data_IF_215459129638
#
_entry.id   IF_215459129638
#
_cell.length_a   1.000
_cell.length_b   1.000
_cell.length_c   1.000
_cell.angle_alpha   90.00
_cell.angle_beta   90.00
_cell.angle_gamma   90.00
#
_symmetry.space_group_name_H-M   'P 1'
#
loop_
_entity.id
_entity.type
_entity.pdbx_description
1 polymer ?
#
# COMPACT_ATOMS: atom_id res chain seq x y z
N UNK A 1 -6.12 -16.86 62.77
CA UNK A 1 -7.48 -16.74 63.29
C UNK A 1 -7.96 -16.86 63.17
N UNK A 2 -9.58 -17.81 62.71
CA UNK A 2 -10.67 -17.52 62.77
C UNK A 2 -11.16 -16.68 61.15
N UNK A 3 -12.40 -17.88 60.70
CA UNK A 3 -13.59 -17.59 59.35
C UNK A 3 -13.01 -17.65 58.47
N UNK A 4 -14.05 -19.19 58.11
CA UNK A 4 -14.80 -19.49 58.00
C UNK A 4 -15.72 -18.70 57.21
N UNK A 5 -16.50 -18.95 56.40
CA UNK A 5 -16.59 -20.48 55.21
C UNK A 5 -17.44 -20.28 54.29
N UNK A 6 -17.87 -22.32 54.04
CA UNK A 6 -18.52 -22.81 53.09
C UNK A 6 -19.11 -22.43 51.83
N UNK A 7 -19.10 -23.19 50.52
CA UNK A 7 -19.47 -23.64 49.58
C UNK A 7 -20.10 -24.73 49.47
N UNK A 8 -21.24 -25.04 49.29
CA UNK A 8 -21.68 -26.87 48.76
C UNK A 8 -21.96 -26.98 47.66
N UNK A 9 -21.92 -28.17 46.73
CA UNK A 9 -21.51 -28.52 46.01
C UNK A 9 -22.70 -29.27 45.20
N UNK A 10 -22.29 -29.86 43.75
CA UNK A 10 -23.13 -31.17 43.05
C UNK A 10 -24.20 -30.74 42.26
N UNK A 11 -24.26 -31.12 40.92
CA UNK A 11 -24.01 -32.29 39.94
C UNK A 11 -23.52 -31.88 38.36
N UNK A 12 -23.18 -32.45 37.63
CA UNK A 12 -23.24 -32.70 35.94
C UNK A 12 -24.61 -33.82 35.71
N UNK A 13 -24.86 -33.44 34.70
CA UNK A 13 -25.87 -35.01 33.75
C UNK A 13 -24.99 -36.06 33.24
N UNK A 14 -25.48 -36.64 32.52
CA UNK A 14 -24.63 -37.58 32.43
C UNK A 14 -25.04 -37.95 30.61
N UNK A 15 -24.40 -38.52 29.95
CA UNK A 15 -24.60 -38.56 28.33
C UNK A 15 -26.36 -40.17 28.52
N UNK A 16 -27.34 -39.91 27.98
CA UNK A 16 -27.48 -41.76 27.36
C UNK A 16 -28.02 -41.68 25.90
N UNK A 17 -28.56 -42.38 25.07
CA UNK A 17 -28.46 -42.96 24.08
C UNK A 17 -30.02 -44.13 24.17
N UNK A 18 -29.85 -45.08 23.14
CA UNK A 18 -31.11 -45.63 23.10
C UNK A 18 -31.97 -44.78 22.18
N UNK A 19 -33.23 -45.27 21.19
CA UNK A 19 -33.03 -46.70 19.94
C UNK A 19 -33.96 -46.42 18.72
N UNK A 20 -33.75 -46.93 17.90
CA UNK A 20 -34.65 -46.97 17.35
C UNK A 20 -35.69 -48.26 17.22
N UNK A 21 -37.02 -47.98 16.60
CA UNK A 21 -38.07 -49.41 16.71
C UNK A 21 -39.02 -48.92 15.61
N UNK A 22 -38.78 -49.96 14.52
CA UNK A 22 -39.88 -49.97 13.16
C UNK A 22 -41.44 -50.26 13.63
N UNK A 23 -42.35 -49.76 13.20
CA UNK A 23 -43.65 -49.91 12.95
C UNK A 23 -44.42 -50.16 11.84
N UNK A 24 -45.26 -51.07 11.61
CA UNK A 24 -45.46 -51.72 10.18
C UNK A 24 -47.33 -51.21 10.66
N UNK A 25 -48.16 -50.74 9.24
CA UNK A 25 -49.36 -50.53 9.31
C UNK A 25 -49.90 -49.93 7.61
N UNK A 26 -50.95 -50.77 7.42
CA UNK A 26 -51.69 -51.33 6.36
C UNK A 26 -52.95 -50.91 6.58
N UNK A 27 -53.58 -50.94 4.67
CA UNK A 27 -55.08 -50.89 3.98
C UNK A 27 -55.20 -49.37 4.36
N UNK A 28 -56.68 -48.78 3.46
CA UNK A 28 -56.70 -49.61 2.17
C UNK A 28 -58.01 -47.80 1.83
N UNK A 29 -58.60 -47.98 0.83
CA UNK A 29 -59.16 -48.61 -0.48
C UNK A 29 -59.60 -48.08 -1.49
N UNK A 30 -59.42 -48.10 -2.88
CA UNK A 30 -60.45 -47.51 -4.26
C UNK A 30 -60.07 -46.23 -4.47
N UNK A 31 -60.32 -46.26 -5.41
CA UNK A 31 -60.37 -46.86 -7.18
C UNK A 31 -60.26 -45.89 -8.56
N UNK A 32 -60.12 -46.59 -9.32
CA UNK A 32 -60.55 -46.22 -10.34
C UNK A 32 -60.81 -44.89 -11.59
N UNK A 33 -60.47 -44.29 -12.49
CA UNK A 33 -59.21 -45.10 -13.82
C UNK A 33 -58.69 -43.95 -14.42
N UNK A 34 -58.04 -43.53 -15.06
CA UNK A 34 -57.54 -44.74 -17.19
C UNK A 34 -56.33 -44.08 -17.35
N UNK A 35 -56.26 -45.31 -18.72
CA UNK A 35 -55.67 -44.67 -19.49
C UNK A 35 -54.12 -44.25 -19.70
N UNK A 36 -53.05 -45.05 -19.43
CA UNK A 36 -51.95 -46.09 -20.63
C UNK A 36 -50.91 -44.47 -20.70
N UNK A 37 -50.15 -43.67 -20.84
CA UNK A 37 -48.85 -43.76 -21.88
C UNK A 37 -47.51 -44.82 -21.29
N UNK A 38 -46.55 -45.13 -22.43
CA UNK A 38 -45.61 -45.52 -20.98
C UNK A 38 -44.15 -45.00 -20.72
N UNK A 39 -44.06 -46.10 -19.92
CA UNK A 39 -42.36 -45.80 -19.51
C UNK A 39 -41.33 -45.37 -20.23
N UNK A 40 -40.21 -44.57 -20.31
CA UNK A 40 -39.25 -44.80 -21.04
C UNK A 40 -38.49 -44.13 -19.74
N UNK A 41 -37.49 -45.22 -18.93
CA UNK A 41 -37.03 -44.23 -17.74
C UNK A 41 -35.43 -43.86 -17.59
N UNK A 42 -35.78 -43.05 -17.07
CA UNK A 42 -34.45 -42.11 -16.26
C UNK A 42 -33.95 -42.79 -15.31
N UNK A 43 -33.08 -43.37 -14.96
CA UNK A 43 -32.62 -44.34 -13.97
C UNK A 43 -32.65 -43.29 -12.40
N UNK A 44 -32.80 -43.84 -11.36
CA UNK A 44 -32.77 -43.24 -10.20
C UNK A 44 -31.34 -42.62 -9.69
N UNK A 45 -30.16 -43.01 -10.44
CA UNK A 45 -28.96 -42.69 -10.39
C UNK A 45 -28.96 -40.76 -10.43
N UNK A 46 -29.87 -40.31 -11.55
CA UNK A 46 -29.69 -39.14 -11.82
C UNK A 46 -29.89 -37.90 -10.86
N UNK A 47 -31.15 -38.13 -10.07
CA UNK A 47 -31.53 -37.65 -8.95
C UNK A 47 -30.42 -38.48 -7.62
N UNK A 48 -29.92 -38.95 -7.76
CA UNK A 48 -28.94 -39.18 -6.58
C UNK A 48 -27.59 -38.20 -6.48
N UNK A 49 -27.34 -38.12 -8.02
CA UNK A 49 -26.36 -36.97 -8.42
C UNK A 49 -26.37 -35.87 -8.08
N UNK A 50 -27.80 -35.44 -8.63
CA UNK A 50 -28.45 -33.88 -8.37
C UNK A 50 -27.91 -33.55 -6.85
N UNK A 51 -28.55 -34.64 -5.87
CA UNK A 51 -28.85 -34.16 -4.93
C UNK A 51 -27.42 -34.50 -3.85
N UNK A 52 -26.56 -34.45 -4.19
CA UNK A 52 -25.24 -34.69 -3.79
C UNK A 52 -24.11 -33.19 -3.95
N UNK A 53 -24.85 -32.15 -5.14
CA UNK A 53 -24.16 -30.99 -5.08
C UNK A 53 -25.46 -29.61 -5.71
N UNK A 54 -26.43 -30.03 -4.96
CA UNK A 54 -27.14 -28.98 -4.15
C UNK A 54 -26.91 -28.51 -3.34
N UNK A 55 -25.96 -27.67 -2.36
CA UNK A 55 -26.21 -27.05 -1.18
C UNK A 55 -27.89 -26.25 -0.76
N UNK A 56 -28.53 -26.83 0.70
CA UNK A 56 -29.88 -26.49 1.12
C UNK A 56 -30.80 -25.97 0.48
N UNK A 57 -30.24 -24.05 0.04
CA UNK A 57 -30.80 -23.60 -0.45
C UNK A 57 -31.40 -23.05 -1.87
N UNK A 58 -31.46 -24.39 -2.47
CA UNK A 58 -31.86 -24.36 -4.17
C UNK A 58 -33.60 -25.55 -3.83
N UNK A 59 -33.92 -25.56 -3.17
CA UNK A 59 -35.05 -26.50 -3.40
C UNK A 59 -36.23 -25.42 -3.98
N UNK A 60 -36.65 -24.63 -3.76
CA UNK A 60 -37.68 -23.82 -4.42
C UNK A 60 -37.50 -23.44 -5.58
N UNK A 61 -36.69 -24.08 -6.12
CA UNK A 61 -36.28 -23.26 -7.67
C UNK A 61 -36.50 -24.49 -8.55
N UNK A 62 -36.81 -25.56 -8.33
CA UNK A 62 -36.77 -26.85 -8.89
C UNK A 62 -38.09 -27.47 -9.48
N UNK A 63 -39.48 -26.75 -9.04
CA UNK A 63 -40.63 -27.53 -9.10
C UNK A 63 -41.35 -26.64 -10.57
N UNK A 64 -40.83 -25.76 -11.59
CA UNK A 64 -41.10 -25.36 -12.16
C UNK A 64 -40.08 -25.45 -13.62
N UNK A 65 -40.82 -25.72 -14.44
CA UNK A 65 -40.08 -25.99 -16.13
C UNK A 65 -38.82 -27.02 -16.08
N UNK A 66 -38.77 -27.71 -17.60
CA UNK A 66 -37.53 -28.17 -18.59
C UNK A 66 -36.30 -28.00 -18.30
N UNK A 67 -35.70 -27.09 -17.10
CA UNK A 67 -34.40 -26.47 -17.39
C UNK A 67 -32.89 -27.01 -16.81
N UNK A 68 -33.34 -28.57 -16.30
CA UNK A 68 -32.02 -29.35 -15.88
C UNK A 68 -31.42 -30.35 -17.48
N UNK A 69 -32.01 -30.29 -18.42
CA UNK A 69 -31.58 -31.22 -19.41
C UNK A 69 -30.40 -29.43 -20.11
N UNK A 70 -30.97 -28.41 -19.90
CA UNK A 70 -30.32 -27.51 -20.46
C UNK A 70 -28.96 -26.94 -19.38
N UNK A 71 -28.80 -27.37 -18.53
CA UNK A 71 -28.12 -27.39 -17.26
C UNK A 71 -26.85 -27.83 -18.08
N UNK A 72 -27.68 -29.34 -18.64
CA UNK A 72 -26.21 -30.18 -18.61
C UNK A 72 -25.69 -29.99 -19.74
N UNK A 73 -26.56 -29.40 -20.99
CA UNK A 73 -25.78 -29.11 -21.92
C UNK A 73 -25.24 -27.73 -21.75
N UNK A 74 -25.27 -27.03 -21.23
CA UNK A 74 -24.32 -25.64 -20.73
C UNK A 74 -23.27 -26.11 -19.87
N UNK A 75 -23.36 -27.49 -19.26
CA UNK A 75 -22.04 -28.00 -18.71
C UNK A 75 -20.83 -28.61 -20.00
N UNK A 76 -21.32 -29.11 -20.54
CA UNK A 76 -20.92 -30.43 -21.92
C UNK A 76 -20.75 -29.21 -23.08
N UNK A 77 -21.33 -28.36 -23.41
CA UNK A 77 -20.34 -27.26 -24.46
C UNK A 77 -19.46 -26.41 -23.91
N UNK A 78 -18.59 -26.55 -23.04
CA UNK A 78 -17.57 -25.77 -22.73
C UNK A 78 -17.86 -24.44 -22.42
N UNK A 79 -18.30 -23.50 -22.69
CA UNK A 79 -18.41 -22.38 -22.74
C UNK A 79 -18.59 -22.06 -21.08
N UNK A 80 -16.81 -21.37 -20.77
CA UNK A 80 -16.34 -20.79 -19.78
C UNK A 80 -17.51 -19.85 -19.12
N UNK A 81 -18.24 -19.82 -18.40
CA UNK A 81 -18.95 -19.01 -17.30
C UNK A 81 -18.33 -17.75 -17.26
N UNK A 82 -18.33 -16.45 -18.44
CA UNK A 82 -17.59 -15.28 -18.75
C UNK A 82 -17.67 -14.73 -16.77
N UNK A 83 -16.19 -14.72 -16.32
CA UNK A 83 -16.14 -14.15 -15.34
C UNK A 83 -16.67 -12.62 -15.28
N UNK A 84 -17.06 -12.03 -16.13
CA UNK A 84 -17.83 -10.95 -16.07
C UNK A 84 -19.19 -11.51 -15.56
N UNK A 85 -19.90 -12.21 -16.19
CA UNK A 85 -21.04 -12.78 -15.69
C UNK A 85 -21.40 -12.98 -14.49
N UNK A 86 -20.58 -14.03 -14.11
CA UNK A 86 -20.17 -15.19 -12.40
C UNK A 86 -19.76 -14.09 -11.44
N UNK A 87 -18.98 -12.72 -11.88
CA UNK A 87 -18.81 -11.83 -11.38
C UNK A 87 -20.25 -10.96 -10.81
N UNK A 88 -20.81 -10.52 -12.26
CA UNK A 88 -22.02 -10.01 -12.17
C UNK A 88 -23.19 -10.39 -11.13
N UNK A 89 -23.32 -11.95 -11.10
CA UNK A 89 -24.22 -12.78 -10.21
C UNK A 89 -23.71 -12.90 -8.60
N UNK A 90 -22.37 -12.71 -8.33
CA UNK A 90 -21.89 -12.62 -7.51
C UNK A 90 -22.16 -11.26 -6.81
N UNK A 91 -22.31 -10.63 -7.20
CA UNK A 91 -22.01 -8.57 -7.12
C UNK A 91 -23.73 -8.35 -6.65
N UNK A 92 -24.54 -8.98 -7.51
CA UNK A 92 -25.94 -8.78 -7.62
C UNK A 92 -26.71 -9.20 -5.78
N UNK A 93 -25.98 -11.10 -5.52
CA UNK A 93 -26.01 -11.56 -4.72
C UNK A 93 -25.71 -10.92 -3.23
N UNK A 94 -24.42 -10.42 -3.24
CA UNK A 94 -23.69 -9.79 -2.40
C UNK A 94 -24.50 -8.18 -2.07
N UNK A 95 -25.23 -7.14 -2.95
CA UNK A 95 -25.58 -6.51 -3.29
C UNK A 95 -27.34 -6.72 -2.06
N UNK A 96 -27.86 -7.51 -2.83
CA UNK A 96 -29.15 -8.33 -2.15
C UNK A 96 -29.26 -8.00 -0.69
N UNK A 97 -28.27 -8.94 -0.35
CA UNK A 97 -27.96 -9.95 1.41
C UNK A 97 -27.25 -8.27 1.82
N UNK A 98 -26.93 -7.44 1.64
CA UNK A 98 -26.63 -6.03 2.07
C UNK A 98 -27.76 -5.59 2.69
N UNK A 99 -28.53 -4.87 1.31
CA UNK A 99 -30.15 -4.47 1.49
C UNK A 99 -30.67 -5.01 2.23
N UNK A 100 -30.99 -6.62 2.69
CA UNK A 100 -31.73 -7.18 3.34
C UNK A 100 -30.79 -6.95 4.85
N UNK A 101 -29.31 -7.07 4.95
CA UNK A 101 -28.82 -6.78 6.61
C UNK A 101 -29.28 -4.97 7.06
N UNK A 102 -28.77 -4.58 5.90
CA UNK A 102 -29.30 -2.58 6.28
C UNK A 102 -30.52 -3.22 6.72
N UNK A 103 -31.81 -3.60 6.09
CA UNK A 103 -33.31 -3.45 6.83
C UNK A 103 -33.12 -3.70 8.31
N UNK A 104 -32.48 -5.27 7.98
CA UNK A 104 -32.38 -6.01 9.40
C UNK A 104 -31.98 -4.65 10.88
N UNK A 105 -30.92 -4.43 10.38
CA UNK A 105 -29.95 -3.26 11.40
C UNK A 105 -31.33 -2.16 11.72
N UNK A 106 -32.34 -1.99 10.94
CA UNK A 106 -32.89 -0.63 11.02
C UNK A 106 -34.06 -1.02 11.83
N UNK A 107 -33.89 -2.53 12.21
CA UNK A 107 -35.18 -3.04 13.16
C UNK A 107 -34.39 -3.92 14.49
N UNK A 108 -33.21 -3.28 14.35
CA UNK A 108 -32.31 -3.85 15.19
C UNK A 108 -32.30 -2.92 16.60
N UNK A 109 -31.78 -3.58 17.94
CA UNK A 109 -31.77 -3.32 18.99
C UNK A 109 -30.21 -2.56 19.12
N UNK A 110 -30.15 -1.20 20.12
CA UNK A 110 -28.60 -0.57 19.44
C UNK A 110 -27.61 -1.29 20.38
N UNK A 111 -27.42 -2.65 20.79
CA UNK A 111 -26.26 -3.64 21.19
C UNK A 111 -26.34 -4.32 19.57
N UNK A 112 -26.72 -4.83 19.01
CA UNK A 112 -26.71 -5.29 18.09
C UNK A 112 -26.49 -4.78 16.52
N UNK A 113 -26.68 -3.73 16.89
CA UNK A 113 -26.28 -2.44 15.44
C UNK A 113 -24.72 -2.78 14.88
N UNK A 114 -24.11 -2.55 16.04
CA UNK A 114 -22.65 -2.31 15.26
C UNK A 114 -22.18 -3.99 14.82
N UNK A 115 -22.52 -4.87 15.46
CA UNK A 115 -22.12 -5.97 14.60
C UNK A 115 -22.84 -6.42 13.27
N UNK A 116 -23.86 -5.89 13.30
CA UNK A 116 -24.78 -5.84 11.56
C UNK A 116 -24.08 -4.86 11.06
N UNK A 117 -23.80 -3.94 11.03
CA UNK A 117 -22.90 -3.14 10.29
C UNK A 117 -21.40 -3.52 10.16
N UNK A 118 -21.03 -3.95 10.86
CA UNK A 118 -19.60 -4.54 11.27
C UNK A 118 -19.48 -6.01 9.73
N UNK A 119 -20.70 -6.73 9.62
CA UNK A 119 -20.92 -7.65 8.89
C UNK A 119 -21.19 -7.13 7.64
N UNK A 120 -22.38 -6.25 7.03
CA UNK A 120 -22.54 -4.79 5.97
C UNK A 120 -21.17 -4.60 5.42
N UNK A 121 -20.27 -3.97 6.13
CA UNK A 121 -19.25 -3.56 5.48
C UNK A 121 -18.03 -4.94 5.40
N UNK A 122 -18.57 -5.98 5.78
CA UNK A 122 -17.38 -6.74 5.61
C UNK A 122 -17.90 -7.92 4.21
N UNK A 123 -18.97 -7.80 4.10
CA UNK A 123 -19.41 -8.30 2.79
C UNK A 123 -19.35 -7.42 1.43
N UNK A 124 -19.36 -6.28 1.64
CA UNK A 124 -18.73 -5.04 1.18
C UNK A 124 -17.36 -5.23 0.34
N UNK A 125 -16.62 -4.84 1.53
CA UNK A 125 -15.23 -5.25 1.19
C UNK A 125 -14.63 -6.91 0.58
N UNK A 126 -14.60 -7.49 0.82
CA UNK A 126 -14.52 -8.79 0.32
C UNK A 126 -14.97 -8.93 -0.83
N UNK A 127 -16.05 -8.31 -1.47
CA UNK A 127 -16.89 -8.97 -2.97
C UNK A 127 -15.87 -7.87 -3.86
N UNK A 128 -15.25 -6.92 -3.50
CA UNK A 128 -14.58 -5.61 -4.06
C UNK A 128 -12.83 -5.77 -4.20
N UNK A 129 -12.38 -6.93 -3.64
CA UNK A 129 -11.04 -7.38 -3.84
C UNK A 129 -11.04 -7.80 -4.79
N UNK A 130 -11.21 -7.46 -5.97
CA UNK A 130 -11.76 -8.23 -7.69
C UNK A 130 -10.03 -8.19 -8.34
N UNK A 131 -8.99 -7.87 -8.17
CA UNK A 131 -7.89 -7.96 -8.71
C UNK A 131 -6.13 -8.76 -7.86
N UNK A 132 -6.03 -9.26 -8.68
CA UNK A 132 -4.39 -10.14 -8.28
C UNK A 132 -3.32 -8.77 -7.68
N UNK A 133 -2.80 -8.87 -7.03
CA UNK A 133 -1.83 -7.78 -6.40
C UNK A 133 -0.46 -8.18 -7.31
N UNK A 134 -0.82 -8.14 -8.56
CA UNK A 134 0.70 -8.36 -9.50
C UNK A 134 1.58 -7.48 -9.70
N UNK A 135 1.07 -5.79 -9.72
CA UNK A 135 2.31 -4.96 -9.57
C UNK A 135 3.46 -5.02 -8.49
N UNK A 136 2.28 -4.96 -6.67
CA UNK A 136 3.18 -4.85 -5.48
C UNK A 136 3.81 -6.42 -5.45
N UNK A 137 3.49 -7.60 -5.88
CA UNK A 137 4.38 -8.75 -6.08
C UNK A 137 5.85 -8.55 -6.89
N UNK A 138 5.38 -8.14 -8.38
CA UNK A 138 6.47 -8.15 -9.24
C UNK A 138 7.21 -6.94 -9.10
N UNK A 139 7.05 -5.95 -8.17
CA UNK A 139 7.33 -4.96 -7.47
C UNK A 139 8.27 -5.64 -6.31
N UNK A 140 8.18 -5.61 -5.59
CA UNK A 140 8.65 -6.28 -4.59
C UNK A 140 10.12 -7.44 -4.81
N UNK A 141 9.09 -8.38 -5.73
CA UNK A 141 10.47 -9.10 -6.41
C UNK A 141 11.33 -8.44 -6.93
N UNK A 142 11.51 -8.03 -7.89
CA UNK A 142 12.15 -6.56 -8.50
C UNK A 142 13.40 -6.38 -7.96
N UNK A 143 12.84 -5.64 -6.57
CA UNK A 143 13.76 -4.86 -5.71
C UNK A 143 14.17 -6.13 -4.81
N UNK A 144 13.79 -6.91 -4.55
CA UNK A 144 14.46 -7.85 -3.68
C UNK A 144 15.70 -9.03 -4.40
N UNK A 145 14.91 -9.06 -5.57
CA UNK A 145 16.16 -10.17 -6.22
C UNK A 145 17.48 -9.27 -7.25
N UNK A 146 17.06 -7.97 -7.36
CA UNK A 146 18.10 -7.44 -8.09
C UNK A 146 18.98 -6.72 -6.60
N UNK A 147 18.74 -6.74 -4.96
CA UNK A 147 19.33 -6.12 -3.82
C UNK A 147 20.38 -7.86 -3.74
N UNK A 148 19.45 -8.74 -3.80
CA UNK A 148 20.42 -10.02 -2.77
C UNK A 148 21.54 -10.08 -4.03
N UNK A 149 21.23 -10.31 -5.13
CA UNK A 149 21.93 -10.95 -6.52
C UNK A 149 23.32 -9.98 -6.27
N UNK A 150 23.18 -8.42 -6.00
CA UNK A 150 24.49 -7.90 -5.39
C UNK A 150 25.37 -7.69 -4.72
N UNK A 151 24.05 -7.66 -4.10
CA UNK A 151 24.94 -7.90 -2.23
C UNK A 151 25.78 -9.06 -2.01
N UNK A 152 25.42 -10.03 -2.80
CA UNK A 152 25.95 -11.17 -2.24
C UNK A 152 27.41 -11.43 -3.19
N UNK A 153 28.06 -10.10 -4.23
CA UNK A 153 29.21 -9.75 -4.22
C UNK A 153 29.70 -8.40 -3.83
N UNK A 154 29.14 -7.99 -2.69
CA UNK A 154 29.33 -6.77 -2.12
C UNK A 154 30.32 -7.28 -0.38
N UNK A 155 31.99 -6.98 -0.62
CA UNK A 155 32.86 -6.94 0.21
C UNK A 155 32.60 -6.80 1.90
N UNK A 156 31.51 -5.68 1.87
CA UNK A 156 30.71 -5.64 3.26
C UNK A 156 29.54 -6.47 3.73
N UNK A 157 29.31 -7.61 3.07
CA UNK A 157 28.60 -8.01 3.17
C UNK A 157 27.24 -7.82 3.15
N UNK A 158 25.64 -8.03 3.68
CA UNK A 158 24.43 -7.83 3.66
C UNK A 158 24.04 -6.83 4.17
N UNK A 159 25.20 -6.34 5.81
CA UNK A 159 24.40 -5.27 6.73
C UNK A 159 24.20 -4.21 5.95
N UNK A 160 25.76 -4.17 5.49
CA UNK A 160 26.43 -2.50 4.97
C UNK A 160 26.22 -2.12 3.07
N UNK A 161 26.24 -3.58 2.66
CA UNK A 161 25.64 -3.76 1.07
C UNK A 161 24.95 -2.20 0.36
N UNK A 162 25.36 -1.39 -0.79
CA UNK A 162 24.74 -0.43 -0.97
C UNK A 162 24.67 -1.36 -2.81
N UNK A 163 23.20 -2.31 -2.71
CA UNK A 163 23.14 -2.92 -3.86
C UNK A 163 22.33 -2.70 -4.75
N UNK A 164 21.89 -3.15 -5.94
CA UNK A 164 20.98 -3.39 -6.44
C UNK A 164 20.94 -2.49 -7.82
N UNK A 165 20.72 -1.57 -8.87
CA UNK A 165 20.31 -0.93 -10.03
C UNK A 165 21.75 -0.48 -10.16
N UNK A 166 22.27 0.17 -8.87
CA UNK A 166 23.83 1.08 -8.84
C UNK A 166 24.58 -0.05 -8.95
N UNK A 167 24.59 -1.15 -8.78
CA UNK A 167 25.98 -2.10 -8.88
C UNK A 167 25.95 -2.41 -10.42
N UNK A 168 24.63 -2.37 -11.17
CA UNK A 168 24.84 -2.36 -12.48
C UNK A 168 25.70 -0.75 -13.23
N UNK A 169 25.21 -0.03 -12.58
CA UNK A 169 25.68 1.42 -13.61
C UNK A 169 26.44 2.22 -12.29
N UNK A 170 27.07 2.22 -11.69
CA UNK A 170 28.21 2.77 -10.51
C UNK A 170 27.89 4.31 -11.13
N UNK A 171 27.48 5.56 -10.05
CA UNK A 171 27.15 7.06 -10.42
C UNK A 171 25.97 7.26 -11.22
N UNK A 172 25.12 6.31 -11.21
CA UNK A 172 24.27 6.83 -12.64
C UNK A 172 22.99 6.65 -12.26
N UNK A 173 22.47 5.70 -11.29
CA UNK A 173 20.74 5.47 -11.24
C UNK A 173 20.43 5.51 -9.55
N UNK A 174 21.31 6.23 -9.08
CA UNK A 174 20.72 6.62 -8.08
C UNK A 174 20.29 8.02 -8.09
N UNK A 175 19.32 8.91 -6.96
CA UNK A 175 18.79 10.21 -7.41
C UNK A 175 20.03 11.23 -6.68
N UNK A 176 20.50 11.65 -6.91
CA UNK A 176 21.69 13.08 -7.08
C UNK A 176 21.01 14.47 -7.95
N UNK A 177 21.34 15.31 -7.25
CA UNK A 177 21.02 16.68 -7.75
C UNK A 177 21.97 17.08 -8.54
N UNK A 178 23.39 17.43 -8.61
CA UNK A 178 24.64 17.62 -8.81
C UNK A 178 25.70 16.19 -8.13
N UNK A 179 27.13 16.38 -9.15
CA UNK A 179 28.17 16.01 -8.38
C UNK A 179 29.35 16.98 -8.73
N UNK A 180 30.11 17.30 -7.95
CA UNK A 180 31.16 18.32 -8.53
C UNK A 180 30.34 19.56 -9.26
N UNK A 181 29.71 20.18 -8.65
CA UNK A 181 29.04 21.48 -9.56
C UNK A 181 28.98 20.62 -11.41
N UNK A 182 28.41 19.79 -11.44
CA UNK A 182 27.81 19.36 -12.53
C UNK A 182 26.39 19.04 -12.33
N UNK A 183 25.37 19.61 -13.36
CA UNK A 183 23.60 19.72 -12.71
C UNK A 183 23.45 18.00 -13.71
N UNK A 184 23.01 16.94 -12.23
CA UNK A 184 22.40 16.18 -12.89
C UNK A 184 20.56 15.43 -12.85
N UNK A 185 19.89 17.03 -12.38
CA UNK A 185 18.54 16.76 -12.52
C UNK A 185 18.01 16.58 -13.27
N UNK A 186 18.24 16.76 -14.47
CA UNK A 186 18.16 16.92 -16.54
C UNK A 186 18.39 14.97 -16.33
N UNK A 187 18.90 14.26 -15.67
CA UNK A 187 18.84 13.27 -15.95
C UNK A 187 17.79 12.45 -15.55
N UNK A 188 16.80 12.66 -16.61
CA UNK A 188 15.67 12.14 -16.02
C UNK A 188 15.06 10.51 -15.80
N UNK A 189 15.79 9.99 -15.68
CA UNK A 189 15.56 8.37 -15.46
C UNK A 189 16.05 7.97 -14.05
N UNK A 190 16.99 9.03 -13.59
CA UNK A 190 17.31 8.86 -11.94
C UNK A 190 16.13 8.93 -10.57
N UNK A 191 15.39 10.11 -11.68
CA UNK A 191 13.89 10.27 -10.83
C UNK A 191 13.08 9.18 -10.29
N UNK A 192 13.26 7.63 -11.34
CA UNK A 192 12.60 6.48 -10.99
C UNK A 192 13.79 5.67 -10.79
N UNK A 193 14.78 5.17 -11.29
CA UNK A 193 15.59 4.28 -11.09
C UNK A 193 15.94 4.19 -9.69
N UNK A 194 16.29 4.78 -8.55
CA UNK A 194 16.57 5.19 -7.09
C UNK A 194 15.85 4.53 -6.23
N UNK A 195 14.81 4.12 -6.46
CA UNK A 195 13.96 2.87 -6.42
C UNK A 195 14.20 1.62 -6.23
N UNK A 196 15.81 0.91 -7.20
CA UNK A 196 15.97 0.12 -7.28
C UNK A 196 17.04 -0.91 -6.74
N UNK A 197 17.56 0.78 -5.92
CA UNK A 197 19.00 0.45 -4.97
C UNK A 197 18.70 0.90 -3.39
N UNK A 198 19.47 -0.17 -2.63
CA UNK A 198 18.87 -0.24 -1.52
C UNK A 198 20.50 -0.10 -0.53
N UNK A 199 20.24 -0.12 1.02
CA UNK A 199 21.08 -0.26 1.40
C UNK A 199 21.63 -0.86 2.69
N UNK A 200 21.65 -2.12 2.61
CA UNK A 200 21.86 -2.84 3.56
C UNK A 200 20.47 -3.82 3.53
N UNK A 201 20.79 -5.01 4.18
CA UNK A 201 19.24 -6.12 4.51
C UNK A 201 17.99 -5.39 5.34
N UNK A 202 18.35 -4.54 6.05
CA UNK A 202 17.13 -4.25 7.16
C UNK A 202 16.42 -3.15 5.89
N UNK A 203 16.88 -1.96 5.33
CA UNK A 203 16.54 -1.15 4.34
C UNK A 203 15.46 -1.93 3.73
N UNK A 204 16.28 -2.86 2.61
CA UNK A 204 15.24 -3.87 1.39
C UNK A 204 14.31 -4.17 2.52
N UNK A 205 14.57 -4.85 3.21
CA UNK A 205 13.60 -6.01 4.20
C UNK A 205 12.22 -5.11 4.77
N UNK A 206 12.60 -3.70 5.43
CA UNK A 206 11.66 -3.01 6.24
C UNK A 206 10.73 -2.10 4.73
N UNK A 207 11.55 -1.76 3.43
CA UNK A 207 10.66 -1.58 2.29
C UNK A 207 9.70 -2.55 1.82
N UNK A 208 10.12 -3.96 1.84
CA UNK A 208 9.56 -4.70 1.09
C UNK A 208 8.25 -4.77 2.23
N UNK A 209 8.55 -5.69 3.15
CA UNK A 209 7.13 -5.69 4.03
C UNK A 209 6.39 -4.32 4.11
N UNK A 210 6.68 -3.11 4.10
CA UNK A 210 5.69 -2.51 3.91
C UNK A 210 4.94 -2.33 2.45
N UNK A 211 5.24 -2.04 1.46
CA UNK A 211 4.78 -2.07 0.32
C UNK A 211 4.06 -3.38 -0.05
N UNK A 212 4.52 -4.79 0.48
CA UNK A 212 3.52 -5.62 0.49
C UNK A 212 2.46 -6.03 1.67
N UNK A 213 2.69 -4.96 3.25
CA UNK A 213 1.50 -5.55 4.17
C UNK A 213 0.09 -4.27 3.75
N UNK A 214 0.39 -2.90 2.70
CA UNK A 214 -0.27 -1.76 2.40
C UNK A 214 -0.57 -1.99 1.08
N UNK A 215 0.05 -2.26 -0.06
CA UNK A 215 -0.08 -2.14 -1.63
C UNK A 215 -0.77 -3.93 -1.70
N UNK A 216 -0.56 -5.23 -0.95
CA UNK A 216 -1.23 -5.97 -1.66
C UNK A 216 -2.98 -5.87 -1.74
N UNK A 217 -3.79 -5.52 -0.31
CA UNK A 217 -4.96 -4.84 -0.15
C UNK A 217 -5.28 -3.91 -0.83
N UNK A 218 -4.39 -3.11 -0.91
CA UNK A 218 -4.99 -0.94 -1.75
C UNK A 218 -4.87 -1.95 -2.92
N UNK A 219 -3.90 -2.73 -3.85
CA UNK A 219 -4.09 -3.07 -5.38
C UNK A 219 -5.01 -4.10 -5.63
N UNK A 220 -5.55 -4.91 -4.58
CA UNK A 220 -6.62 -5.89 -4.59
C UNK A 220 -7.97 -4.85 -4.91
N UNK A 221 -8.00 -3.37 -3.87
CA UNK A 221 -9.09 -2.71 -4.18
C UNK A 221 -9.50 -1.71 -5.07
N UNK A 222 -8.17 -1.20 -5.40
CA UNK A 222 -8.12 -0.23 -6.16
C UNK A 222 -7.91 -0.80 -8.08
N UNK A 223 -6.83 -2.05 -8.07
CA UNK A 223 -6.81 -2.61 -9.15
C UNK A 223 -5.37 -2.18 -9.35
N UNK A 224 -4.76 -2.65 -10.52
CA UNK A 224 -3.31 -2.48 -10.90
C UNK A 224 -2.62 -1.45 -10.93
N UNK A 225 -3.19 -0.73 -12.16
CA UNK A 225 -3.35 0.45 -13.11
C UNK A 225 -2.83 1.70 -11.96
N UNK A 226 -4.05 1.83 -11.05
CA UNK A 226 -4.05 3.13 -10.21
C UNK A 226 -3.20 2.83 -8.95
N UNK A 227 -2.46 1.41 -8.36
CA UNK A 227 -1.70 1.34 -7.67
C UNK A 227 -0.10 1.71 -8.14
N UNK A 228 0.09 1.28 -9.41
CA UNK A 228 1.03 1.40 -10.07
C UNK A 228 1.44 2.93 -10.27
N UNK A 229 0.29 3.57 -10.59
CA UNK A 229 1.17 4.96 -10.81
C UNK A 229 1.02 6.00 -9.72
N UNK A 230 0.29 5.50 -8.67
CA UNK A 230 0.68 6.08 -7.20
C UNK A 230 1.87 5.73 -6.50
N UNK A 231 2.50 4.67 -6.67
CA UNK A 231 3.55 4.14 -6.46
C UNK A 231 4.69 5.01 -7.27
N UNK A 232 4.75 4.95 -8.68
CA UNK A 232 5.93 5.49 -9.33
C UNK A 232 5.38 7.18 -9.62
N UNK A 233 4.23 7.88 -9.37
CA UNK A 233 4.27 9.13 -9.07
C UNK A 233 4.49 9.42 -7.65
N UNK A 234 4.38 8.87 -6.87
CA UNK A 234 5.01 8.62 -5.34
C UNK A 234 6.19 8.85 -5.10
N UNK A 235 6.79 7.95 -5.85
CA UNK A 235 8.90 7.78 -6.08
C UNK A 235 9.31 9.24 -6.79
N UNK A 236 8.56 9.60 -7.60
CA UNK A 236 8.58 11.00 -8.49
C UNK A 236 8.39 12.38 -7.32
N UNK A 237 7.32 11.91 -6.32
CA UNK A 237 7.04 13.32 -5.43
C UNK A 237 8.10 13.21 -4.70
N UNK A 238 8.45 11.92 -3.75
CA UNK A 238 9.64 12.00 -3.07
C UNK A 238 10.78 12.50 -3.29
N UNK A 239 11.05 12.18 -4.46
CA UNK A 239 12.91 12.76 -5.54
C UNK A 239 12.13 14.58 -5.82
N UNK A 240 11.19 14.81 -5.76
CA UNK A 240 10.97 16.18 -6.08
C UNK A 240 10.89 16.73 -4.66
N UNK A 241 10.39 16.33 -3.14
CA UNK A 241 10.71 16.85 -1.95
C UNK A 241 12.29 16.83 -1.61
N UNK A 242 12.67 15.57 -1.80
CA UNK A 242 14.30 15.41 -1.39
C UNK A 242 14.95 16.92 -1.85
N UNK A 243 14.90 17.16 -3.24
CA UNK A 243 15.74 17.92 -3.86
C UNK A 243 15.35 19.10 -2.93
N UNK A 244 14.54 19.62 -2.69
CA UNK A 244 14.26 21.08 -1.70
C UNK A 244 14.44 20.55 -0.32
N UNK A 245 14.72 19.72 0.63
CA UNK A 245 15.41 19.69 1.91
C UNK A 245 16.61 18.63 1.84
N UNK A 246 17.14 17.87 1.16
CA UNK A 246 18.06 16.88 1.62
C UNK A 246 18.98 16.76 0.36
N UNK A 247 18.72 17.48 -1.14
CA UNK A 247 19.36 17.76 -2.02
C UNK A 247 20.69 17.79 -2.50
N UNK A 248 21.94 18.05 -1.12
CA UNK A 248 23.16 17.71 -1.61
C UNK A 248 23.59 16.00 -0.87
N UNK A 249 22.54 15.13 -0.43
CA UNK A 249 22.61 13.96 -0.01
C UNK A 249 22.49 13.01 -1.47
N UNK A 250 22.74 11.39 -1.30
CA UNK A 250 21.97 10.45 -2.25
C UNK A 250 21.07 9.81 -1.62
N UNK A 251 19.70 9.51 -2.70
CA UNK A 251 18.32 9.29 -2.29
C UNK A 251 18.79 7.58 -3.07
N UNK A 252 18.21 6.93 -2.40
CA UNK A 252 18.42 5.39 -2.81
C UNK A 252 16.76 5.22 -1.69
N UNK A 253 16.04 3.68 -2.32
CA UNK A 253 15.04 2.75 -2.20
C UNK A 253 13.77 3.11 -2.38
N UNK A 254 12.53 2.32 -2.81
CA UNK A 254 11.52 2.52 -3.00
C UNK A 254 10.36 3.26 -1.86
N UNK A 255 10.61 3.65 -0.92
CA UNK A 255 10.55 4.54 0.25
C UNK A 255 9.17 5.11 -0.03
N UNK A 256 9.47 6.56 -1.34
CA UNK A 256 8.77 7.18 -1.81
C UNK A 256 7.43 6.63 -2.41
N UNK A 257 7.94 5.35 -2.80
CA UNK A 257 6.31 4.63 -3.39
C UNK A 257 5.49 4.02 -2.22
N UNK A 258 6.08 3.35 -1.49
CA UNK A 258 5.50 2.62 0.02
C UNK A 258 4.58 3.59 0.56
N UNK A 259 5.18 4.51 1.12
CA UNK A 259 4.76 5.73 1.68
C UNK A 259 3.64 6.68 0.82
N UNK A 260 3.47 6.69 -0.32
CA UNK A 260 2.51 7.21 -1.01
C UNK A 260 1.44 6.11 -1.27
N UNK A 261 1.95 4.82 -1.01
CA UNK A 261 0.74 3.48 -0.89
C UNK A 261 -0.24 4.04 0.58
N UNK A 262 0.78 4.18 1.95
CA UNK A 262 -0.09 4.72 2.95
C UNK A 262 -1.24 6.04 2.71
N UNK A 263 -0.47 6.84 2.23
CA UNK A 263 -1.07 8.11 1.69
C UNK A 263 -2.29 8.28 1.11
N UNK A 264 -2.31 7.25 0.41
CA UNK A 264 -3.45 6.62 -0.87
C UNK A 264 -4.67 5.66 0.16
N UNK A 265 -4.21 4.89 0.96
CA UNK A 265 -5.04 4.40 2.42
C UNK A 265 -5.68 5.53 2.93
N UNK A 266 -4.67 6.34 3.63
CA UNK A 266 -5.54 7.43 4.00
C UNK A 266 -6.37 8.17 3.22
N UNK A 267 -6.07 8.61 2.30
CA UNK A 267 -6.92 9.29 1.10
C UNK A 267 -8.18 8.43 0.74
N UNK A 268 -8.14 6.99 0.47
CA UNK A 268 -9.20 6.31 0.31
C UNK A 268 -9.91 6.09 1.53
N UNK A 269 -9.42 5.97 3.21
CA UNK A 269 -10.29 6.33 4.55
C UNK A 269 -11.00 7.26 4.12
N UNK A 270 -10.92 8.46 4.12
CA UNK A 270 -11.39 9.75 4.22
C UNK A 270 -12.46 10.09 3.51
N UNK A 271 -12.30 9.27 2.10
CA UNK A 271 -13.65 9.24 1.37
C UNK A 271 -14.36 8.08 1.57
N UNK A 272 -14.44 7.10 1.66
CA UNK A 272 -14.97 5.87 2.14
C UNK A 272 -15.34 5.00 3.78
N UNK A 273 -14.81 6.51 4.54
CA UNK A 273 -14.92 6.08 6.21
C UNK A 273 -16.22 5.35 6.27
N UNK A 274 -17.42 5.51 6.09
CA UNK A 274 -18.82 4.70 6.17
C UNK A 274 -19.02 3.35 6.00
N UNK A 275 -18.10 2.92 4.46
CA UNK A 275 -18.25 1.44 4.23
C UNK A 275 -17.01 0.47 4.48
N UNK A 276 -15.95 1.29 5.11
CA UNK A 276 -14.41 0.64 5.36
C UNK A 276 -14.66 0.02 6.99
N UNK A 277 -14.93 -1.32 6.81
CA UNK A 277 -14.87 -2.41 8.14
C UNK A 277 -13.91 -1.70 9.17
N UNK A 278 -12.79 -1.74 8.94
CA UNK A 278 -11.24 -1.90 9.55
C UNK A 278 -11.07 -0.70 9.96
N UNK A 279 -11.81 0.64 9.21
CA UNK A 279 -11.84 1.84 9.62
C UNK A 279 -10.78 2.43 10.39
N UNK A 280 -11.50 2.08 11.94
CA UNK A 280 -10.35 2.13 13.23
C UNK A 280 -9.04 1.60 13.62
N UNK A 281 -9.29 0.15 12.95
CA UNK A 281 -7.84 -0.74 13.22
C UNK A 281 -6.80 0.52 11.87
N UNK A 282 -7.31 0.19 11.00
CA UNK A 282 -6.55 0.59 9.71
C UNK A 282 -5.73 2.16 10.13
N UNK A 283 -6.74 3.09 10.10
CA UNK A 283 -6.49 4.56 10.87
C UNK A 283 -5.53 3.99 12.36
N UNK A 284 -5.43 3.35 12.99
CA UNK A 284 -4.74 3.07 14.00
C UNK A 284 -3.12 2.32 13.37
N UNK A 285 -3.17 1.71 12.67
CA UNK A 285 -1.71 0.96 12.15
C UNK A 285 -1.19 2.43 11.02
N UNK A 286 -2.02 2.94 10.31
CA UNK A 286 -1.28 4.12 9.48
C UNK A 286 -0.99 5.40 10.58
N UNK A 287 -1.39 5.44 12.05
CA UNK A 287 -1.08 6.32 12.62
C UNK A 287 -0.02 6.13 13.46
N UNK A 288 0.22 4.71 13.60
CA UNK A 288 1.25 4.52 14.62
C UNK A 288 2.58 4.16 13.34
N UNK A 289 2.21 3.64 12.48
CA UNK A 289 3.34 3.57 11.02
C UNK A 289 3.85 5.33 10.81
N UNK A 290 3.31 5.82 11.10
CA UNK A 290 3.63 7.25 10.93
C UNK A 290 4.13 8.06 12.33
N UNK A 291 3.36 7.60 13.32
CA UNK A 291 4.40 7.88 14.63
C UNK A 291 5.70 7.36 14.84
N UNK A 292 6.15 6.34 14.23
CA UNK A 292 7.40 5.49 14.06
C UNK A 292 8.41 5.86 13.23
N UNK A 293 7.86 6.66 11.55
CA UNK A 293 8.53 7.18 10.83
C UNK A 293 8.96 8.58 11.34
N UNK A 294 8.31 9.33 11.96
CA UNK A 294 8.36 10.27 12.52
C UNK A 294 9.62 10.35 14.27
N UNK A 295 9.15 9.28 14.58
CA UNK A 295 10.18 9.00 15.76
C UNK A 295 11.73 8.21 15.04
N UNK A 296 12.02 7.72 14.45
CA UNK A 296 13.04 7.21 13.79
C UNK A 296 13.71 8.95 13.22
N UNK A 297 13.26 9.97 12.21
CA UNK A 297 13.20 10.67 11.71
C UNK A 297 14.29 11.59 12.92
N UNK A 298 13.60 11.73 13.74
CA UNK A 298 14.02 12.52 15.44
C UNK A 298 15.32 11.84 15.58
N UNK A 299 15.41 10.17 16.50
CA UNK A 299 15.90 9.61 16.72
C UNK A 299 17.29 10.25 16.17
N UNK A 300 17.02 9.76 14.33
CA UNK A 300 18.05 10.01 13.58
C UNK A 300 19.29 11.33 13.65
N UNK A 301 18.02 12.12 13.62
CA UNK A 301 18.77 13.26 13.56
C UNK A 301 19.52 13.86 15.16
N UNK A 302 19.58 12.95 15.89
CA UNK A 302 20.00 13.26 16.97
C UNK A 302 21.40 12.63 17.21
N UNK A 303 21.15 10.87 16.50
CA UNK A 303 22.45 10.40 16.26
C UNK A 303 23.49 10.61 15.47
N UNK A 304 22.89 10.98 14.49
CA UNK A 304 23.26 11.53 12.89
C UNK A 304 23.57 10.90 12.04
N UNK A 305 23.28 9.50 12.15
CA UNK A 305 23.79 8.40 11.82
C UNK A 305 22.04 7.91 10.91
N UNK A 306 21.84 8.38 9.57
CA UNK A 306 21.09 7.73 8.73
C UNK A 306 21.21 7.62 7.56
N UNK A 307 21.07 6.91 7.07
CA UNK A 307 20.83 6.75 5.60
C UNK A 307 19.85 7.20 4.68
N UNK A 308 18.73 7.30 5.37
CA UNK A 308 17.27 7.27 5.49
C UNK A 308 17.26 8.63 5.04
N UNK A 309 16.22 8.93 4.24
CA UNK A 309 15.35 10.25 3.65
C UNK A 309 14.18 10.61 4.31
N UNK A 310 13.68 11.17 5.24
CA UNK A 310 12.41 11.24 5.78
C UNK A 310 11.67 11.95 5.59
N UNK A 311 12.51 12.75 5.05
CA UNK A 311 11.76 13.90 3.52
C UNK A 311 11.34 13.46 2.67
N UNK A 312 11.62 12.37 1.77
CA UNK A 312 11.48 11.57 1.12
C UNK A 312 10.24 10.91 1.22
N UNK A 313 10.12 10.42 2.37
CA UNK A 313 8.96 9.63 2.89
C UNK A 313 7.73 10.27 3.08
N UNK A 314 7.98 11.64 3.58
CA UNK A 314 6.89 12.47 3.62
C UNK A 314 6.05 13.33 2.15
N UNK A 315 7.45 13.30 1.33
CA UNK A 315 6.82 13.96 0.22
C UNK A 315 6.11 12.39 -0.44
N UNK A 316 6.21 11.28 -0.33
CA UNK A 316 5.58 10.36 -0.51
C UNK A 316 4.13 9.78 0.02
N UNK A 317 4.01 10.06 1.47
CA UNK A 317 2.73 10.05 1.75
C UNK A 317 1.59 11.51 1.26
N UNK A 318 2.30 12.35 1.19
CA UNK A 318 1.31 13.81 0.89
C UNK A 318 0.61 13.44 -0.60
N UNK A 319 2.08 13.37 -1.46
CA UNK A 319 1.35 12.97 -3.20
C UNK A 319 0.47 11.78 -3.00
N UNK A 320 0.66 10.65 -2.42
CA UNK A 320 -0.14 9.59 -2.53
C UNK A 320 -1.34 9.93 -1.94
N UNK A 321 -1.82 10.66 -1.11
CA UNK A 321 -2.62 11.19 -0.15
C UNK A 321 -3.52 11.84 -1.48
N UNK A 322 -2.69 13.09 -2.12
CA UNK A 322 -3.86 14.13 -2.76
C UNK A 322 -3.56 13.13 -3.95
N UNK A 323 -3.26 12.09 -4.28
CA UNK A 323 -3.76 11.32 -5.55
C UNK A 323 -4.74 10.40 -5.38
N UNK A 324 -4.86 9.81 -4.07
CA UNK A 324 -5.64 8.59 -3.76
C UNK A 324 -7.20 9.42 -3.38
N UNK A 325 -7.11 10.66 -3.00
CA UNK A 325 -8.41 11.45 -3.35
C UNK A 325 -8.61 11.82 -5.04
N UNK A 326 -7.82 12.20 -5.41
CA UNK A 326 -8.15 12.17 -6.98
C UNK A 326 -8.10 10.97 -7.73
N UNK A 327 -7.67 9.92 -7.50
CA UNK A 327 -8.05 8.54 -8.46
C UNK A 327 -8.30 7.34 -7.91
N UNK A 328 -8.92 8.00 -6.41
CA UNK A 328 -9.22 6.64 -5.51
C UNK A 328 -10.54 6.11 -6.20
N UNK A 329 -11.03 4.83 -5.91
CA UNK A 329 -12.34 4.89 -6.11
C UNK A 329 -13.10 5.44 -4.91
N UNK A 330 -14.22 5.47 -5.61
CA UNK A 330 -15.39 5.84 -4.39
C UNK A 330 -16.28 5.10 -4.39
N UNK A 331 -16.95 4.63 -3.53
CA UNK A 331 -18.28 3.43 -3.35
C UNK A 331 -19.35 3.88 -3.65
N UNK A 332 -20.22 4.90 -4.10
CA UNK A 332 -21.34 5.55 -3.99
C UNK A 332 -21.81 5.48 -5.41
N UNK A 333 -21.20 5.44 -6.64
CA UNK A 333 -20.80 5.45 -7.84
C UNK A 333 -21.70 4.93 -9.11
N UNK A 334 -22.75 3.53 -8.16
CA UNK A 334 -23.18 2.73 -9.12
C UNK A 334 -25.25 3.36 -9.12
N UNK A 335 -25.54 3.80 -7.86
CA UNK A 335 -27.09 4.25 -7.84
C UNK A 335 -27.35 5.32 -7.36
N UNK A 336 -28.19 6.11 -7.64
CA UNK A 336 -29.38 7.41 -7.18
C UNK A 336 -28.82 8.59 -7.68
N UNK A 337 -29.34 8.90 -8.25
CA UNK A 337 -28.92 10.58 -8.80
C UNK A 337 -29.72 11.70 -8.09
N UNK A 338 -30.15 11.08 -6.57
CA UNK A 338 -30.80 11.78 -5.38
C UNK A 338 -29.37 12.07 -4.44
N UNK A 339 -28.38 11.61 -4.88
CA UNK A 339 -27.12 12.01 -4.17
C UNK A 339 -26.10 13.01 -4.45
N UNK A 340 -26.99 13.71 -4.62
CA UNK A 340 -26.35 15.58 -5.68
C UNK A 340 -25.67 16.30 -4.56
N UNK A 341 -25.52 15.96 -3.30
CA UNK A 341 -25.32 16.88 -2.27
C UNK A 341 -24.02 15.87 -1.78
N UNK A 342 -23.87 15.03 -1.68
CA UNK A 342 -22.55 14.46 -0.71
C UNK A 342 -21.31 14.82 -2.03
N UNK A 343 -21.61 14.32 -2.62
CA UNK A 343 -21.04 14.96 -4.43
C UNK A 343 -20.43 15.58 -3.97
N UNK A 344 -21.21 17.24 -3.52
CA UNK A 344 -20.59 18.29 -3.66
C UNK A 344 -19.29 18.60 -2.82
N UNK A 345 -19.26 17.71 -1.82
CA UNK A 345 -17.94 18.26 -0.54
C UNK A 345 -16.93 17.39 -1.34
N UNK A 346 -16.82 16.13 -2.02
CA UNK A 346 -16.07 15.55 -2.35
C UNK A 346 -15.22 15.97 -3.75
N UNK A 347 -16.44 16.94 -4.70
CA UNK A 347 -15.84 17.47 -5.90
C UNK A 347 -14.82 18.98 -5.63
N UNK A 348 -15.46 19.13 -4.46
CA UNK A 348 -14.12 20.67 -3.30
C UNK A 348 -13.39 20.16 -3.13
N UNK A 349 -13.45 19.11 -2.50
CA UNK A 349 -12.02 18.30 -1.95
C UNK A 349 -11.49 18.50 -3.44
N UNK A 350 -11.59 17.55 -4.07
CA UNK A 350 -10.86 16.92 -5.22
C UNK A 350 -10.16 18.26 -5.95
N UNK A 351 -11.02 19.29 -6.06
CA UNK A 351 -10.68 20.37 -6.83
C UNK A 351 -9.72 21.30 -5.85
N UNK A 352 -9.53 21.22 -4.37
CA UNK A 352 -8.79 21.65 -3.39
C UNK A 352 -7.54 21.02 -3.26
N UNK A 353 -7.50 19.38 -3.64
CA UNK A 353 -6.44 18.95 -3.70
C UNK A 353 -5.20 19.03 -5.35
N UNK A 354 -6.56 19.03 -5.85
CA UNK A 354 -5.59 19.32 -7.15
C UNK A 354 -4.85 20.64 -7.46
N UNK A 355 -5.36 21.50 -6.75
CA UNK A 355 -5.07 22.94 -6.69
C UNK A 355 -3.78 23.11 -5.71
N UNK A 356 -3.47 22.84 -4.61
CA UNK A 356 -2.38 21.86 -3.78
C UNK A 356 -1.36 21.44 -4.31
N UNK A 357 -1.61 20.33 -5.28
CA UNK A 357 -0.85 19.75 -5.79
C UNK A 357 -0.39 20.53 -7.15
N UNK A 358 -0.64 21.14 -7.59
CA UNK A 358 -0.30 22.10 -8.57
C UNK A 358 0.24 23.10 -8.37
N UNK A 359 0.12 23.71 -6.89
CA UNK A 359 1.28 24.97 -5.91
C UNK A 359 2.19 24.35 -5.53
N UNK A 360 2.37 23.29 -5.23
CA UNK A 360 3.77 22.25 -4.53
C UNK A 360 4.34 21.98 -5.69
N UNK A 361 4.13 21.94 -6.57
CA UNK A 361 4.43 21.04 -7.51
C UNK A 361 5.35 22.68 -8.90
N UNK A 362 4.29 23.73 -8.78
CA UNK A 362 5.10 24.62 -9.31
C UNK A 362 6.17 25.92 -8.36
N UNK A 363 5.85 25.58 -6.80
CA UNK A 363 6.86 26.18 -5.92
C UNK A 363 8.10 24.56 -5.94
N UNK A 364 8.31 23.79 -6.49
CA UNK A 364 8.99 22.91 -6.95
C UNK A 364 9.97 23.30 -8.14
N UNK A 365 9.32 23.29 -8.80
CA UNK A 365 10.00 23.98 -10.31
C UNK A 365 10.38 25.16 -9.81
N UNK A 366 9.81 26.06 -9.59
CA UNK A 366 10.40 27.63 -9.24
C UNK A 366 12.00 26.90 -8.21
N UNK A 367 11.72 26.65 -7.18
CA UNK A 367 12.93 25.98 -6.29
C UNK A 367 13.91 25.54 -7.20
N UNK A 368 13.37 24.05 -7.79
CA UNK A 368 14.81 23.70 -8.80
C UNK A 368 14.98 24.64 -10.05
N UNK A 369 14.59 25.92 -10.36
CA UNK A 369 15.49 26.65 -11.20
C UNK A 369 16.62 27.53 -10.85
N UNK A 370 16.74 27.27 -9.65
CA UNK A 370 17.78 27.73 -8.86
C UNK A 370 19.23 26.70 -9.45
N UNK A 371 20.16 27.90 -9.15
CA UNK A 371 21.50 26.92 -9.15
C UNK A 371 22.54 28.17 -9.04
N UNK A 372 23.50 27.69 -7.61
CA UNK A 372 24.03 25.96 -7.75
C UNK A 372 22.77 25.67 -6.72
N UNK A 373 22.41 24.53 -6.43
CA UNK A 373 21.41 23.85 -5.47
C UNK A 373 21.87 23.98 -4.28
N UNK A 374 20.60 24.70 -3.65
CA UNK A 374 20.49 24.56 -1.87
C UNK A 374 18.91 24.20 -1.57
N UNK A 375 19.01 23.43 -0.49
CA UNK A 375 17.96 22.98 0.76
C UNK A 375 17.35 24.15 0.95
N UNK A 376 16.26 24.23 1.70
CA UNK A 376 15.41 25.28 2.30
C UNK A 376 15.65 25.50 3.74
N UNK A 377 16.92 24.67 3.87
CA UNK A 377 17.83 24.42 5.81
C UNK A 377 19.07 25.36 4.89
N UNK A 378 19.56 25.19 3.65
CA UNK A 378 20.45 26.26 3.70
C UNK A 378 20.30 27.56 2.97
N UNK A 379 21.40 27.99 3.55
CA UNK A 379 21.46 29.96 4.09
C UNK A 379 21.75 30.51 2.42
N UNK A 380 22.74 29.81 2.39
CA UNK A 380 23.76 29.81 0.87
C UNK A 380 23.89 28.25 -0.08
N UNK A 381 23.59 28.67 -1.48
CA UNK A 381 23.68 27.88 -2.76
C UNK A 381 25.50 27.38 -2.55
N UNK A 382 25.80 26.17 -2.74
CA UNK A 382 26.47 25.51 -3.31
C UNK A 382 26.61 24.42 -3.96
N UNK A 383 27.63 23.88 -4.62
CA UNK A 383 27.70 22.49 -5.31
C UNK A 383 28.94 21.91 -5.44
N UNK A 384 30.22 21.96 -4.37
CA UNK A 384 30.86 20.95 -4.50
C UNK A 384 31.59 21.08 -2.70
N UNK A 385 31.99 20.18 -2.33
CA UNK A 385 32.68 20.34 -0.86
C UNK A 385 33.68 19.23 -1.09
N UNK A 386 34.71 19.15 0.15
CA UNK A 386 35.60 18.39 0.28
C UNK A 386 35.81 18.57 1.77
N UNK A 387 36.77 17.58 2.34
CA UNK A 387 38.12 17.94 3.71
C UNK A 387 39.46 18.66 3.36
N UNK A 388 39.43 19.38 3.94
CA UNK A 388 41.51 20.14 3.75
C UNK A 388 41.53 20.36 4.51
N UNK A 389 42.93 19.64 4.75
CA UNK A 389 44.09 20.45 5.77
C UNK A 389 45.28 21.32 5.34
N UNK A 390 44.80 22.17 5.88
CA UNK A 390 46.21 23.26 6.11
C UNK A 390 46.22 24.59 7.00
N UNK A 391 47.80 23.99 7.72
CA UNK A 391 47.61 24.67 9.11
C UNK A 391 47.89 26.66 8.82
N UNK A 392 47.43 27.07 7.77
CA UNK A 392 48.16 27.87 7.47
C UNK A 392 46.51 29.19 7.21
N UNK A 393 45.09 28.29 6.96
CA UNK A 393 44.25 28.61 7.12
C UNK A 393 43.16 28.39 8.32
N UNK A 394 43.60 27.04 8.79
CA UNK A 394 42.88 26.39 9.89
C UNK A 394 44.01 26.23 10.85
N UNK A 395 44.07 26.99 11.81
CA UNK A 395 45.45 26.50 13.09
C UNK A 395 45.14 25.07 13.81
N UNK A 396 43.84 24.51 13.67
CA UNK A 396 43.76 23.33 13.94
C UNK A 396 44.59 22.34 13.54
N UNK A 397 45.16 20.94 14.18
CA UNK A 397 45.75 20.03 13.18
C UNK A 397 44.70 19.03 12.93
N UNK A 398 43.80 19.48 12.13
CA UNK A 398 42.50 18.32 11.60
C UNK A 398 42.15 18.43 10.47
N UNK A 399 41.01 17.74 9.73
CA UNK A 399 40.77 18.07 8.53
C UNK A 399 39.42 18.91 8.55
N UNK A 400 39.31 19.75 8.21
CA UNK A 400 38.12 20.90 7.77
C UNK A 400 37.39 21.05 6.61
N UNK A 401 35.71 21.02 6.64
CA UNK A 401 34.71 20.81 5.69
C UNK A 401 34.89 21.76 5.30
N UNK A 402 35.13 22.50 3.53
CA UNK A 402 35.22 23.24 2.80
C UNK A 402 33.86 23.09 1.54
N UNK A 403 32.91 24.42 1.74
CA UNK A 403 32.44 24.17 0.43
C UNK A 403 32.08 25.14 -0.09
N UNK A 404 31.82 24.80 -1.72
CA UNK A 404 32.16 26.30 -2.71
C UNK A 404 30.77 26.24 -3.75
N UNK A 405 30.68 27.30 -4.14
CA UNK A 405 29.35 27.91 -4.96
C UNK A 405 29.89 27.70 -6.33
N UNK A 406 31.47 28.69 -6.18
CA UNK A 406 31.51 28.87 -7.82
C UNK A 406 33.41 28.15 -8.29
N UNK A 407 33.91 27.97 -9.48
CA UNK A 407 35.19 27.93 -9.99
C UNK A 407 36.25 28.33 -9.29
N UNK A 408 35.69 29.68 -8.56
CA UNK A 408 37.62 30.22 -7.94
C UNK A 408 38.05 29.59 -6.52
N UNK A 409 36.34 29.69 -5.69
CA UNK A 409 36.56 28.76 -4.83
C UNK A 409 37.08 27.24 -4.58
N UNK A 410 36.37 26.92 -5.94
CA UNK A 410 37.22 25.64 -6.16
C UNK A 410 38.55 25.38 -6.71
N UNK A 411 38.91 26.05 -7.49
CA UNK A 411 40.41 26.17 -8.00
C UNK A 411 41.07 26.52 -6.87
N UNK A 412 40.55 27.30 -5.77
CA UNK A 412 41.98 27.95 -4.62
C UNK A 412 41.79 26.53 -3.56
N UNK A 413 40.87 26.19 -3.10
CA UNK A 413 40.72 24.20 -1.99
C UNK A 413 41.54 23.48 -2.98
N UNK A 414 41.03 22.75 -4.30
CA UNK A 414 41.71 22.12 -5.15
C UNK A 414 43.39 21.88 -5.62
N UNK A 415 43.61 23.29 -4.44
CA UNK A 415 45.33 23.39 -5.03
C UNK A 415 46.01 22.88 -4.04
N UNK A 416 44.80 22.88 -2.97
CA UNK A 416 46.17 22.49 -1.30
C UNK A 416 46.87 20.81 -1.47
N UNK A 417 47.70 21.32 -0.87
CA UNK A 417 48.50 19.56 -0.57
C UNK A 417 47.68 18.36 -0.21
N UNK A 418 46.89 18.53 0.52
CA UNK A 418 45.87 17.62 1.25
C UNK A 418 44.38 17.38 1.35
N UNK A 419 43.62 17.38 -0.02
CA UNK A 419 42.50 17.36 0.05
C UNK A 419 42.02 15.92 -0.26
N UNK A 420 40.58 15.81 0.28
CA UNK A 420 39.57 14.36 0.49
C UNK A 420 38.45 14.35 -0.18
N UNK A 421 37.84 13.49 -0.45
CA UNK A 421 36.79 13.68 -1.03
C UNK A 421 35.69 12.40 0.22
N UNK A 422 34.88 13.40 1.02
CA UNK A 422 34.15 12.51 1.88
C UNK A 422 32.48 12.74 1.08
N UNK A 423 31.51 12.04 2.01
CA UNK A 423 30.17 11.97 1.81
C UNK A 423 29.78 13.34 2.18
N UNK A 424 28.73 14.30 2.09
CA UNK A 424 28.11 15.01 2.64
C UNK A 424 27.29 15.03 4.18
N UNK A 425 27.61 13.65 4.31
CA UNK A 425 27.33 13.12 6.03
C UNK A 425 27.94 13.60 6.64
N UNK A 426 29.31 13.41 6.28
CA UNK A 426 30.69 13.55 7.30
C UNK A 426 30.63 15.14 7.46
N UNK A 427 30.53 16.19 6.25
CA UNK A 427 30.56 17.04 6.57
C UNK A 427 29.51 17.92 7.54
N UNK A 428 28.03 17.70 7.45
CA UNK A 428 26.93 17.89 7.96
C UNK A 428 27.20 17.63 9.64
N UNK A 429 27.29 16.07 9.98
CA UNK A 429 28.23 15.77 11.07
C UNK A 429 29.33 16.60 11.74
N UNK A 430 30.45 16.81 11.35
CA UNK A 430 31.70 17.51 12.16
C UNK A 430 31.35 19.00 11.95
N UNK A 431 30.89 20.02 10.67
CA UNK A 431 30.08 20.91 10.43
C UNK A 431 31.68 21.79 9.57
N UNK A 432 30.37 22.80 8.76
CA UNK A 432 31.58 23.61 8.06
C UNK A 432 32.03 24.56 8.91
N UNK A 433 33.48 24.39 7.96
CA UNK A 433 34.70 25.37 8.52
C UNK A 433 34.62 26.60 7.53
N UNK A 434 34.60 26.62 6.52
CA UNK A 434 34.70 27.47 5.72
C UNK A 434 33.13 27.24 4.77
N UNK A 435 32.41 28.19 4.11
CA UNK A 435 31.33 28.51 2.85
C UNK A 435 31.50 30.17 2.89
N UNK A 436 31.97 29.71 1.34
CA UNK A 436 32.16 31.65 0.11
C UNK A 436 31.50 32.40 1.07
N UNK A 437 30.32 32.35 1.53
CA UNK A 437 29.18 33.54 2.12
C UNK A 437 30.17 34.19 3.53
N UNK A 438 31.06 33.43 3.93
CA UNK A 438 31.10 33.81 5.03
C UNK A 438 32.77 33.17 5.26
N UNK A 439 33.90 34.20 4.51
CA UNK A 439 34.96 33.64 4.38
C UNK A 439 35.52 33.85 4.98
#
# INVERSE_FOLDING_TARGET
>A
MNGNGRVSPRPLPQKMGFSESEGDGTMSFGASSSLRRKNTGCGGSCRRCCLKFADAEHHDLLEHDASCMDVLKHFFTGRSLDRRSARKQKLTRSIHLQGRLRQAAGEADPSDLGMLEGAVSGLAVEDQMDSWPIFIVLQSLAAVTLWVVFASQADGGFEEALAGLESVAVGWTTMLTHRDCTDLRWEVWRWLSYQYTHSGVWHIGFNTLLVLAVGIRLEMYHGHIRTFLVFNLGVVCSALNFVVTDGHAELVGMSGGAYALMGMTFGSLMLNWADTRYRRPELFILLFLFACDVGMAYFDSIVKESSTSHSAHFGGYISGFILGILIGRNLDDEEAAEYAASLKWERCLQKFMLLLGLVLLIFVIVWMAQWPPRTIYDLTPWCWHRQVFNQTLFPEFRFHCVRCQDAQCINEFSQMGFVEQVSFRVCSTTGWSYSQVNP
#
